data_IF_044777941701
#
_entry.id   IF_044777941701
#
_cell.length_a   1.000
_cell.length_b   1.000
_cell.length_c   1.000
_cell.angle_alpha   90.00
_cell.angle_beta   90.00
_cell.angle_gamma   90.00
#
_symmetry.space_group_name_H-M   'P 1'
#
loop_
_entity.id
_entity.type
_entity.pdbx_description
1 polymer ?
#
# COMPACT_ATOMS: atom_id res chain seq x y z
N UNK A 1 -11.92 5.32 21.07
CA UNK A 1 -13.38 6.50 21.06
C UNK A 1 -13.72 6.75 19.83
N UNK A 2 -15.05 7.56 19.72
CA UNK A 2 -15.74 7.20 18.83
C UNK A 2 -15.51 7.62 17.32
N UNK A 3 -14.58 8.93 17.82
CA UNK A 3 -13.86 10.03 16.85
C UNK A 3 -13.26 9.22 15.60
N UNK A 4 -12.09 8.32 16.07
CA UNK A 4 -11.03 7.96 15.33
C UNK A 4 -11.93 7.04 14.02
N UNK A 5 -13.25 6.65 14.57
CA UNK A 5 -13.54 5.83 13.54
C UNK A 5 -14.39 6.65 12.11
N UNK A 6 -14.96 7.58 12.98
CA UNK A 6 -15.56 8.79 12.20
C UNK A 6 -14.45 9.87 11.35
N UNK A 7 -13.27 9.44 11.94
CA UNK A 7 -12.25 10.33 11.01
C UNK A 7 -11.71 9.46 9.46
N UNK A 8 -11.17 8.57 9.77
CA UNK A 8 -10.99 7.31 8.67
C UNK A 8 -11.91 6.94 7.95
N UNK A 9 -13.51 6.70 7.99
CA UNK A 9 -14.23 7.04 7.14
C UNK A 9 -14.69 8.15 6.72
N UNK A 10 -14.39 9.43 6.98
CA UNK A 10 -14.12 10.61 6.12
C UNK A 10 -12.81 10.44 5.57
N UNK A 11 -11.80 10.33 5.70
CA UNK A 11 -10.52 10.02 5.09
C UNK A 11 -11.17 9.33 3.81
N UNK A 12 -11.49 8.00 3.82
CA UNK A 12 -11.22 6.85 3.22
C UNK A 12 -12.45 8.27 1.60
N UNK A 13 -13.24 8.06 2.64
CA UNK A 13 -14.68 9.15 1.81
C UNK A 13 -14.17 10.31 0.35
N UNK A 14 -13.32 10.83 1.57
CA UNK A 14 -12.23 12.05 0.27
C UNK A 14 -11.30 11.55 -0.32
N UNK A 15 -10.65 10.30 -0.09
CA UNK A 15 -9.82 9.79 -0.84
C UNK A 15 -10.69 9.12 -2.00
N UNK A 16 -11.44 8.76 -1.75
CA UNK A 16 -12.21 7.50 -3.06
C UNK A 16 -13.20 8.89 -4.01
N UNK A 17 -14.03 9.92 -3.35
CA UNK A 17 -14.99 10.67 -4.25
C UNK A 17 -14.33 11.90 -4.32
N UNK A 18 -13.37 12.41 -3.89
CA UNK A 18 -13.34 14.21 -4.12
C UNK A 18 -12.55 14.07 -5.39
N UNK A 19 -13.41 15.36 -6.34
CA UNK A 19 -12.81 15.50 -7.57
C UNK A 19 -11.59 16.35 -7.55
N UNK A 20 -10.98 16.74 -6.41
CA UNK A 20 -9.58 17.59 -5.93
C UNK A 20 -8.70 16.47 -5.71
N UNK A 21 -8.14 16.13 -6.61
CA UNK A 21 -6.71 15.01 -6.75
C UNK A 21 -5.86 15.78 -4.94
N UNK A 22 -5.92 16.83 -4.63
CA UNK A 22 -4.26 17.64 -3.69
C UNK A 22 -5.44 17.13 -2.34
N UNK A 23 -6.51 16.87 -2.05
CA UNK A 23 -7.53 16.69 -1.49
C UNK A 23 -7.13 15.11 -0.79
N UNK A 24 -7.60 14.55 -2.13
CA UNK A 24 -7.11 12.95 -2.22
C UNK A 24 -5.93 12.68 -1.58
N UNK A 25 -4.97 13.31 -2.61
CA UNK A 25 -3.31 13.03 -1.68
C UNK A 25 -3.24 13.28 -0.23
N UNK A 26 -3.82 14.50 0.22
CA UNK A 26 -3.87 14.50 1.49
C UNK A 26 -4.63 13.73 3.04
N UNK A 27 -5.48 13.08 2.18
CA UNK A 27 -6.54 11.93 2.86
C UNK A 27 -5.89 10.62 2.89
N UNK A 28 -4.95 10.32 1.57
CA UNK A 28 -3.83 9.24 1.75
C UNK A 28 -2.80 9.67 2.91
N UNK A 29 -2.33 10.52 2.62
CA UNK A 29 -1.20 10.47 3.47
C UNK A 29 -2.13 10.55 5.02
N UNK A 30 -2.84 11.24 5.53
CA UNK A 30 -3.43 11.22 6.92
C UNK A 30 -3.71 9.82 7.18
N UNK A 31 -4.21 9.09 6.16
CA UNK A 31 -4.29 7.18 6.66
C UNK A 31 -3.23 6.73 6.85
N UNK A 32 -2.04 7.11 6.52
CA UNK A 32 -0.89 6.37 6.65
C UNK A 32 0.05 7.41 8.58
N UNK A 33 -0.60 8.01 8.90
CA UNK A 33 -0.19 8.34 10.05
C UNK A 33 -0.39 7.74 11.28
N UNK A 34 -0.77 6.64 11.46
CA UNK A 34 -1.03 5.98 12.57
C UNK A 34 0.60 4.99 12.51
N UNK A 35 1.12 4.62 13.78
CA UNK A 35 2.13 4.24 13.30
C UNK A 35 1.88 2.54 13.78
N UNK A 36 0.85 2.36 14.48
CA UNK A 36 0.34 0.83 14.88
C UNK A 36 -0.80 0.32 14.75
N UNK A 37 -0.97 -0.81 14.41
CA UNK A 37 -2.25 -1.01 14.10
C UNK A 37 -3.30 -0.81 15.21
N UNK A 38 -2.84 -0.81 16.43
CA UNK A 38 -3.62 -0.01 17.68
C UNK A 38 -3.74 1.66 18.00
N UNK A 39 -2.99 2.13 16.90
CA UNK A 39 -3.45 3.47 17.08
C UNK A 39 -4.94 4.02 15.97
N UNK A 40 -4.87 2.69 14.59
CA UNK A 40 -6.25 2.55 13.98
C UNK A 40 -7.36 1.86 14.80
N UNK A 41 -7.45 1.23 15.87
CA UNK A 41 -8.22 0.55 16.82
C UNK A 41 -8.81 -0.26 15.79
N UNK A 42 -10.07 -0.22 15.87
CA UNK A 42 -11.76 -0.75 14.88
C UNK A 42 -11.69 -0.68 13.58
N UNK A 43 -10.68 0.81 13.37
CA UNK A 43 -11.29 0.82 12.00
C UNK A 43 -9.60 0.30 10.91
N UNK A 44 -8.88 -0.33 11.61
CA UNK A 44 -7.73 -0.77 10.94
C UNK A 44 -8.41 -1.59 9.34
N UNK A 45 -9.42 -2.76 9.92
CA UNK A 45 -9.73 -2.97 8.67
C UNK A 45 -11.05 -2.66 7.38
N UNK A 46 -11.23 -1.27 8.07
CA UNK A 46 -12.19 -0.52 7.39
C UNK A 46 -10.98 0.26 6.08
N UNK A 47 -10.10 0.66 6.93
CA UNK A 47 -8.67 1.16 6.14
C UNK A 47 -8.24 0.39 5.03
N UNK A 48 -7.70 -0.78 5.13
CA UNK A 48 -7.30 -2.32 4.49
C UNK A 48 -7.90 -1.88 3.64
N UNK A 49 -9.45 -2.59 3.81
CA UNK A 49 -10.21 -2.74 2.84
C UNK A 49 -10.38 -1.79 1.98
N UNK A 50 -10.29 -0.69 2.33
CA UNK A 50 -10.62 1.04 1.22
C UNK A 50 -9.75 1.05 0.54
N UNK A 51 -8.26 0.67 1.11
CA UNK A 51 -7.16 1.25 0.54
C UNK A 51 -7.31 0.13 -0.90
N UNK A 52 -7.08 -1.20 -0.56
CA UNK A 52 -7.42 -2.32 -1.14
C UNK A 52 -8.35 -1.98 -2.42
N UNK A 53 -9.15 -1.18 -2.62
CA UNK A 53 -10.33 -1.13 -3.12
C UNK A 53 -9.89 -0.01 -4.34
N UNK A 54 -9.88 1.15 -3.37
CA UNK A 54 -8.94 2.25 -4.34
C UNK A 54 -7.99 1.67 -5.07
N UNK A 55 -6.86 1.09 -4.75
CA UNK A 55 -6.12 0.80 -5.59
C UNK A 55 -6.45 0.02 -6.70
N UNK A 56 -7.49 -1.13 -6.52
CA UNK A 56 -7.51 -1.81 -7.55
C UNK A 56 -8.65 -1.38 -8.95
N UNK A 57 -9.23 -0.35 -8.39
CA UNK A 57 -10.30 0.63 -8.97
C UNK A 57 -9.43 2.13 -9.91
N UNK A 58 -8.41 2.06 -9.65
CA UNK A 58 -7.65 3.55 -9.98
C UNK A 58 -7.36 3.70 -11.47
N UNK A 59 -7.44 2.78 -12.32
CA UNK A 59 -7.41 2.66 -13.39
C UNK A 59 -8.86 3.26 -14.15
N UNK A 60 -10.02 3.37 -13.76
CA UNK A 60 -11.18 3.30 -13.96
C UNK A 60 -11.50 5.24 -13.75
N UNK A 61 -10.67 6.26 -13.55
CA UNK A 61 -10.76 7.87 -13.81
C UNK A 61 -10.89 8.19 -14.80
N UNK A 62 -12.05 8.46 -15.32
CA UNK A 62 -12.39 8.85 -16.67
C UNK A 62 -12.42 10.32 -17.12
N UNK A 63 -11.32 11.50 -16.45
CA UNK A 63 -11.13 12.72 -16.47
C UNK A 63 -9.74 12.93 -16.46
N UNK A 64 -8.98 13.48 -17.60
CA UNK A 64 -7.84 13.95 -17.42
C UNK A 64 -7.84 14.93 -19.13
N UNK A 65 -8.03 16.23 -18.25
CA UNK A 65 -7.14 17.61 -18.85
C UNK A 65 -5.37 17.08 -18.03
N UNK A 66 -4.83 17.07 -18.97
CA UNK A 66 -2.80 17.19 -19.48
C UNK A 66 -2.88 18.17 -18.25
N UNK A 67 -3.22 18.93 -17.24
CA UNK A 67 -3.34 19.40 -15.82
C UNK A 67 -3.16 18.42 -14.77
N UNK A 68 -3.94 17.38 -14.95
CA UNK A 68 -4.29 16.72 -13.71
C UNK A 68 -3.40 14.99 -13.81
N UNK A 69 -1.76 15.28 -14.87
CA UNK A 69 -1.65 14.12 -15.28
C UNK A 69 -0.37 14.12 -13.98
N UNK A 70 0.09 15.20 -13.67
CA UNK A 70 1.21 15.75 -12.68
C UNK A 70 0.59 15.10 -11.51
N UNK A 71 -0.60 15.40 -11.23
CA UNK A 71 -1.66 15.25 -9.32
C UNK A 71 -2.04 13.41 -9.48
N UNK A 72 -2.62 12.99 -10.86
CA UNK A 72 -2.77 11.43 -10.79
C UNK A 72 -1.39 10.64 -10.44
N UNK A 73 -0.35 10.80 -11.14
CA UNK A 73 0.94 10.26 -10.79
C UNK A 73 1.05 10.85 -9.20
N UNK A 74 1.40 11.50 -8.78
CA UNK A 74 1.29 12.21 -6.89
C UNK A 74 0.61 11.20 -6.19
N UNK A 75 -0.97 11.09 -6.06
CA UNK A 75 -2.10 10.24 -5.68
C UNK A 75 -1.40 9.16 -5.56
N UNK A 76 -0.94 8.56 -7.00
CA UNK A 76 -0.72 6.89 -7.47
C UNK A 76 0.91 6.61 -6.31
N UNK A 77 1.82 7.54 -6.35
CA UNK A 77 2.86 7.91 -5.61
C UNK A 77 2.56 7.63 -4.11
N UNK A 78 1.35 8.77 -3.46
CA UNK A 78 0.97 8.42 -1.74
C UNK A 78 0.36 7.34 -1.60
N UNK A 79 -0.42 6.55 -2.22
CA UNK A 79 -1.35 5.48 -1.96
C UNK A 79 -0.55 4.57 -2.10
N UNK A 80 0.34 4.40 -2.99
CA UNK A 80 1.05 3.02 -2.88
C UNK A 80 2.42 3.34 -1.63
N UNK A 81 2.65 4.84 -1.38
CA UNK A 81 3.44 4.73 0.20
C UNK A 81 2.19 4.47 1.28
N UNK A 82 0.97 4.36 1.17
CA UNK A 82 0.28 4.99 2.35
C UNK A 82 -0.39 3.17 2.09
N UNK A 83 -0.36 2.01 1.20
CA UNK A 83 -0.74 1.17 1.03
C UNK A 83 0.43 0.07 1.80
N UNK A 84 1.85 0.56 1.78
CA UNK A 84 3.10 -0.11 1.71
C UNK A 84 3.18 0.06 3.28
N UNK A 85 2.79 1.62 4.22
CA UNK A 85 2.94 1.19 5.40
C UNK A 85 1.95 -0.11 5.98
N UNK A 86 0.13 0.85 5.56
CA UNK A 86 -0.51 -0.33 6.61
C UNK A 86 -0.47 -1.63 6.33
N UNK A 87 0.16 -2.16 5.08
CA UNK A 87 0.05 -3.75 5.01
C UNK A 87 1.83 -3.92 5.80
N UNK A 88 2.54 -3.46 6.25
CA UNK A 88 4.14 -3.51 6.83
C UNK A 88 3.43 -3.96 8.39
N UNK A 89 2.49 -3.46 8.60
CA UNK A 89 1.87 -3.34 9.74
C UNK A 89 0.91 -4.69 10.47
N UNK A 90 0.03 -4.98 9.15
CA UNK A 90 -1.18 -5.56 9.06
C UNK A 90 -0.89 -7.37 9.67
N UNK A 91 0.61 -7.88 9.68
CA UNK A 91 0.94 -9.16 10.58
C UNK A 91 1.12 -8.60 12.12
N UNK A 92 0.75 -7.54 12.75
CA UNK A 92 0.54 -7.62 14.24
C UNK A 92 -0.78 -7.20 14.03
N UNK A 93 -1.93 -7.29 13.40
CA UNK A 93 -3.68 -7.33 14.29
C UNK A 93 -3.64 -8.58 14.14
N UNK A 94 -4.37 -8.75 15.56
CA UNK A 94 -5.32 -9.45 15.86
C UNK A 94 -6.57 -9.78 15.19
N UNK A 95 -6.97 -9.29 14.33
CA UNK A 95 -8.50 -9.03 13.55
C UNK A 95 -8.53 -9.87 12.69
N UNK A 96 -9.24 -10.67 12.79
CA UNK A 96 -9.37 -12.08 11.92
C UNK A 96 -9.89 -11.98 10.73
N UNK A 97 -10.86 -11.08 10.12
CA UNK A 97 -11.68 -10.22 9.12
C UNK A 97 -10.50 -9.80 8.20
N UNK A 98 -9.64 -8.83 9.10
CA UNK A 98 -8.55 -8.50 8.26
C UNK A 98 -7.53 -9.30 7.38
N UNK A 99 -7.31 -10.51 7.98
CA UNK A 99 -6.01 -11.64 7.83
C UNK A 99 -7.13 -12.27 6.64
N UNK A 100 -8.12 -12.51 7.01
CA UNK A 100 -9.13 -13.10 5.96
C UNK A 100 -9.07 -12.53 4.40
N UNK A 101 -9.77 -11.15 4.42
CA UNK A 101 -9.82 -10.45 3.61
C UNK A 101 -8.55 -10.02 2.68
N UNK A 102 -7.22 -10.29 3.57
CA UNK A 102 -6.11 -10.34 2.69
C UNK A 102 -5.33 -11.38 2.13
N UNK A 103 -5.87 -12.40 2.29
CA UNK A 103 -5.58 -14.01 1.73
C UNK A 103 -6.40 -13.95 0.84
N UNK A 104 -7.90 -13.49 0.76
CA UNK A 104 -8.73 -13.62 -0.66
C UNK A 104 -8.28 -12.26 -1.57
N UNK A 105 -7.62 -11.54 -1.10
CA UNK A 105 -7.04 -10.63 -2.20
C UNK A 105 -5.26 -10.59 -2.43
N UNK A 106 -5.29 -12.09 -2.53
CA UNK A 106 -3.71 -12.32 -2.41
C UNK A 106 -3.47 -12.13 -3.66
N UNK A 107 -3.91 -12.38 -4.79
CA UNK A 107 -3.71 -13.13 -6.26
C UNK A 107 -3.81 -11.29 -6.71
N UNK A 108 -4.81 -10.24 -6.23
CA UNK A 108 -4.14 -8.89 -6.62
C UNK A 108 -3.22 -8.39 -6.28
N UNK A 109 -2.82 -8.31 -4.86
CA UNK A 109 -1.64 -8.06 -4.13
C UNK A 109 -0.18 -8.28 -4.76
N UNK A 110 -0.43 -9.85 -4.96
CA UNK A 110 0.70 -10.31 -6.11
C UNK A 110 1.30 -9.63 -7.03
N UNK A 111 0.44 -9.53 -7.94
CA UNK A 111 -0.01 -8.57 -9.52
C UNK A 111 0.81 -7.31 -9.14
N UNK A 112 0.33 -6.59 -7.80
CA UNK A 112 0.17 -4.99 -7.53
C UNK A 112 1.57 -4.95 -6.95
N UNK A 113 2.27 -6.17 -6.40
CA UNK A 113 4.00 -5.77 -5.88
C UNK A 113 5.06 -6.32 -7.21
N UNK A 114 4.42 -6.93 -7.81
CA UNK A 114 4.79 -7.24 -9.11
C UNK A 114 4.94 -6.00 -10.38
N UNK A 115 4.04 -5.08 -10.22
CA UNK A 115 4.54 -3.76 -11.02
C UNK A 115 5.24 -3.03 -10.20
N UNK A 116 4.90 -3.17 -8.92
CA UNK A 116 5.82 -2.05 -8.27
C UNK A 116 7.41 -2.08 -8.26
N UNK A 117 7.86 -3.92 -8.19
CA UNK A 117 9.09 -4.28 -8.16
C UNK A 117 9.51 -4.26 -9.50
N UNK A 118 9.15 -4.27 -10.80
CA UNK A 118 9.55 -3.92 -12.20
C UNK A 118 9.81 -2.33 -12.23
N UNK A 119 8.89 -1.43 -12.00
CA UNK A 119 9.07 -0.14 -12.06
C UNK A 119 10.22 0.20 -11.11
N UNK A 120 10.80 -0.41 -10.42
CA UNK A 120 12.13 0.14 -9.49
C UNK A 120 13.32 -0.55 -9.88
N UNK A 121 13.56 -1.24 -10.79
CA UNK A 121 14.66 -1.98 -12.35
C UNK A 121 14.48 -1.25 -12.89
N UNK A 122 13.79 -0.16 -13.50
CA UNK A 122 13.69 1.08 -14.87
C UNK A 122 14.61 2.18 -14.15
N UNK A 123 14.60 2.36 -13.07
CA UNK A 123 14.54 4.18 -12.51
C UNK A 123 16.49 3.72 -12.00
N UNK A 124 16.40 2.51 -11.62
CA UNK A 124 18.20 2.18 -11.34
C UNK A 124 19.01 2.57 -12.66
N UNK A 125 18.53 2.63 -14.19
CA UNK A 125 18.86 2.69 -15.38
C UNK A 125 19.57 3.62 -15.57
N UNK A 126 18.84 4.85 -15.15
CA UNK A 126 19.27 6.62 -15.34
C UNK A 126 20.04 7.35 -13.76
N UNK A 127 20.30 6.32 -12.83
CA UNK A 127 20.71 7.09 -11.55
C UNK A 127 22.56 6.53 -11.64
N UNK A 128 22.87 6.38 -13.13
CA UNK A 128 24.44 6.27 -12.94
C UNK A 128 25.10 7.49 -13.69
N UNK A 129 25.06 8.68 -12.59
CA UNK A 129 26.87 9.30 -12.41
C UNK A 129 26.21 10.02 -10.59
N UNK A 130 27.27 9.76 -9.98
CA UNK A 130 28.19 10.09 -8.56
C UNK A 130 27.30 9.64 -7.27
N UNK A 131 28.92 8.76 -6.91
CA UNK A 131 29.40 8.50 -5.51
C UNK A 131 28.24 7.95 -4.71
N UNK A 132 29.11 6.84 -3.98
CA UNK A 132 28.67 6.36 -2.51
C UNK A 132 28.18 6.99 -1.51
N UNK A 133 26.98 5.62 -1.56
CA UNK A 133 26.73 5.44 -0.02
C UNK A 133 25.62 4.62 -0.50
N UNK A 134 25.65 3.33 0.19
CA UNK A 134 24.90 2.07 0.62
C UNK A 134 23.52 2.52 1.15
N UNK A 135 22.52 3.66 0.29
CA UNK A 135 21.74 4.10 1.14
C UNK A 135 20.43 3.30 0.18
N UNK A 136 20.10 2.51 1.17
CA UNK A 136 19.11 1.95 0.72
C UNK A 136 18.04 2.56 0.24
N UNK A 137 17.35 2.12 -0.95
CA UNK A 137 16.22 2.83 -1.41
C UNK A 137 14.88 2.70 -0.10
N UNK A 138 14.18 3.59 0.16
CA UNK A 138 13.30 3.62 1.34
C UNK A 138 12.13 3.04 0.95
N UNK A 139 11.86 3.11 -0.54
CA UNK A 139 10.86 2.59 -1.10
C UNK A 139 10.99 1.30 -1.34
N UNK A 140 12.52 0.54 -1.47
CA UNK A 140 12.55 -0.64 -1.57
C UNK A 140 12.44 -1.57 -0.14
N UNK A 141 13.10 -0.65 0.96
CA UNK A 141 12.81 -1.23 2.71
C UNK A 141 11.09 -0.95 2.99
N UNK A 142 10.47 -0.34 1.93
CA UNK A 142 9.31 -0.50 2.30
C UNK A 142 8.14 -1.71 1.61
N UNK A 143 8.65 -1.83 0.61
CA UNK A 143 8.14 -3.02 0.02
C UNK A 143 8.32 -4.39 0.67
N UNK A 144 9.81 -4.23 1.03
CA UNK A 144 10.21 -5.63 1.54
C UNK A 144 9.54 -5.78 2.81
N UNK A 145 9.35 -4.64 3.79
CA UNK A 145 8.36 -4.74 5.12
C UNK A 145 6.90 -5.26 5.14
N UNK A 146 6.50 -4.45 3.68
CA UNK A 146 5.08 -4.90 3.40
C UNK A 146 4.53 -6.38 2.78
N UNK A 147 5.80 -6.97 2.10
CA UNK A 147 5.53 -8.23 1.76
C UNK A 147 6.26 -8.97 2.94
N UNK A 148 7.02 -8.76 4.21
CA UNK A 148 7.64 -9.64 4.97
C UNK A 148 6.53 -9.96 5.81
N UNK A 149 5.44 -8.70 6.13
CA UNK A 149 4.27 -8.78 6.74
C UNK A 149 3.04 -9.97 6.40
N UNK A 150 3.11 -9.51 4.87
CA UNK A 150 1.83 -10.89 4.49
C UNK A 150 2.66 -12.08 4.40
N UNK A 151 3.44 -12.07 4.40
CA UNK A 151 3.80 -13.86 4.35
C UNK A 151 3.92 -14.07 5.73
N UNK A 152 4.54 -13.87 6.77
CA UNK A 152 4.25 -13.71 8.46
C UNK A 152 2.89 -14.01 8.12
N UNK A 153 1.77 -13.29 8.01
CA UNK A 153 0.34 -13.45 7.97
C UNK A 153 0.09 -14.61 7.70
N UNK A 154 0.11 -14.96 6.39
CA UNK A 154 -0.07 -16.11 5.25
C UNK A 154 0.20 -17.48 5.67
N UNK A 155 1.32 -17.41 6.81
CA UNK A 155 2.50 -18.58 7.14
C UNK A 155 1.39 -19.11 8.69
N UNK A 156 1.21 -17.76 9.10
CA UNK A 156 0.04 -17.55 10.24
C UNK A 156 -1.37 -18.72 10.18
N UNK A 157 -1.56 -18.34 8.69
CA UNK A 157 -3.14 -18.60 8.03
C UNK A 157 -3.31 -20.23 7.37
N UNK A 158 -1.52 -20.92 7.56
CA UNK A 158 -1.18 -22.26 7.02
C UNK A 158 -1.59 -21.76 5.30
N UNK A 159 -1.62 -20.76 4.92
CA UNK A 159 -1.62 -20.19 3.33
C UNK A 159 -0.22 -20.72 2.85
N UNK A 160 0.46 -21.21 2.71
CA UNK A 160 2.49 -21.72 2.54
C UNK A 160 2.22 -21.44 1.04
N UNK A 161 1.43 -22.08 -0.08
CA UNK A 161 1.64 -22.03 -1.47
C UNK A 161 1.57 -20.38 -1.77
N UNK A 162 0.60 -19.57 -1.05
CA UNK A 162 0.90 -18.38 -0.68
C UNK A 162 2.18 -17.46 -0.53
N UNK A 163 2.43 -17.68 0.98
CA UNK A 163 3.58 -17.01 1.38
C UNK A 163 4.89 -17.53 0.17
N UNK A 164 4.71 -18.52 0.32
CA UNK A 164 5.66 -19.08 -1.20
C UNK A 164 5.92 -18.23 -2.53
N UNK A 165 5.05 -17.64 -2.92
CA UNK A 165 5.03 -16.40 -3.78
C UNK A 165 5.37 -15.32 -3.83
N UNK A 166 4.99 -14.93 -2.51
CA UNK A 166 5.49 -13.77 -1.78
C UNK A 166 7.08 -13.80 -1.09
N UNK A 167 7.36 -15.14 -1.10
CA UNK A 167 9.28 -15.05 -0.82
C UNK A 167 9.54 -14.84 -2.47
N UNK A 168 9.07 -15.44 -3.01
CA UNK A 168 9.82 -15.21 -4.76
C UNK A 168 9.95 -13.95 -5.29
N UNK A 169 8.65 -13.11 -4.89
CA UNK A 169 8.50 -11.88 -5.25
C UNK A 169 9.93 -11.11 -4.48
N UNK A 170 10.34 -11.27 -3.03
CA UNK A 170 10.89 -10.52 -2.41
C UNK A 170 12.11 -10.88 -2.85
N UNK A 171 12.46 -12.17 -3.25
CA UNK A 171 13.94 -12.00 -3.22
C UNK A 171 13.83 -12.15 -5.15
N UNK A 172 13.42 -11.46 -5.73
CA UNK A 172 13.61 -10.76 -7.40
C UNK A 172 13.75 -9.34 -7.10
N UNK A 173 13.85 -8.81 -5.98
CA UNK A 173 14.17 -7.34 -5.54
C UNK A 173 15.27 -6.97 -5.17
N UNK A 174 16.04 -8.41 -5.02
CA UNK A 174 17.88 -8.41 -4.61
C UNK A 174 18.54 -7.23 -5.67
#
# INVERSE_FOLDING_TARGET
MDWASSVFSILLLLLRDSSNFKIRIQAAAALAVPASVLDYGESFSDVIQGLVHILENQGSDHIASPSNFKYRVALENQLTSTMLHALSIASSSDHEPVKDFLVKKASFLEDWFRALCSSLGEKSCQAEVENNKFIENPKKEMIHNAIGSLIQLYNCRKNHAIAQKFDKLVNSIQ
#
